data_IF_906640775650
#
_entry.id   IF_906640775650
#
_cell.length_a   1.000
_cell.length_b   1.000
_cell.length_c   1.000
_cell.angle_alpha   90.00
_cell.angle_beta   90.00
_cell.angle_gamma   90.00
#
_symmetry.space_group_name_H-M   'P 1'
#
loop_
_entity.id
_entity.type
_entity.pdbx_description
1 polymer ?
2 non-polymer ?
3 non-polymer ?
4 non-polymer ?
5 non-polymer ?
6 water ?
#
# COMPACT_ATOMS: atom_id res chain seq x y z
N UNK A 4 -17.88 8.07 -6.32
CA UNK A 4 -18.84 7.75 -5.23
C UNK A 4 -18.12 7.43 -3.91
N UNK A 5 -17.04 6.63 -3.92
CA UNK A 5 -16.37 6.24 -2.66
C UNK A 5 -15.84 7.41 -1.86
N UNK A 6 -15.04 8.25 -2.49
CA UNK A 6 -14.45 9.40 -1.81
C UNK A 6 -15.51 10.46 -1.48
N UNK A 7 -16.51 10.64 -2.31
CA UNK A 7 -17.58 11.56 -1.95
C UNK A 7 -18.31 11.07 -0.70
N UNK A 8 -18.58 9.77 -0.63
CA UNK A 8 -19.32 9.21 0.50
C UNK A 8 -18.54 9.18 1.77
N UNK A 9 -17.27 8.78 1.73
CA UNK A 9 -16.51 8.63 2.96
C UNK A 9 -15.70 9.90 3.27
N UNK A 10 -15.30 10.63 2.25
CA UNK A 10 -14.63 11.89 2.43
C UNK A 10 -13.29 11.78 3.16
N UNK A 11 -13.08 12.67 4.09
CA UNK A 11 -11.83 12.78 4.82
C UNK A 11 -11.65 11.57 5.74
N UNK A 12 -10.60 10.80 5.52
CA UNK A 12 -10.25 9.71 6.38
C UNK A 12 -9.45 10.16 7.57
N UNK A 13 -9.58 9.47 8.68
CA UNK A 13 -8.78 9.78 9.85
C UNK A 13 -8.64 8.49 10.68
N UNK A 14 -7.83 8.59 11.73
CA UNK A 14 -7.68 7.51 12.70
C UNK A 14 -8.39 7.89 13.99
N UNK A 15 -9.27 7.03 14.46
CA UNK A 15 -9.96 7.21 15.74
C UNK A 15 -9.85 5.94 16.52
N UNK A 16 -9.24 6.01 17.71
CA UNK A 16 -9.08 4.85 18.57
C UNK A 16 -8.45 3.67 17.82
N UNK A 17 -7.44 3.96 17.02
CA UNK A 17 -6.69 2.94 16.34
C UNK A 17 -7.33 2.35 15.10
N UNK A 18 -8.41 2.96 14.62
CA UNK A 18 -9.17 2.47 13.48
C UNK A 18 -9.26 3.50 12.40
N UNK A 19 -9.19 3.06 11.14
CA UNK A 19 -9.49 3.92 10.03
C UNK A 19 -10.99 4.19 9.96
N UNK A 20 -11.36 5.47 9.95
CA UNK A 20 -12.73 5.92 9.92
C UNK A 20 -12.92 6.98 8.85
N UNK A 21 -14.17 7.15 8.44
CA UNK A 21 -14.56 8.18 7.52
C UNK A 21 -14.88 9.50 8.25
N UNK A 22 -15.37 10.46 7.51
CA UNK A 22 -15.54 11.80 8.05
C UNK A 22 -16.75 11.90 9.01
N UNK A 23 -17.55 10.83 9.10
CA UNK A 23 -18.62 10.71 10.11
C UNK A 23 -18.21 9.80 11.27
N UNK A 24 -16.94 9.38 11.33
CA UNK A 24 -16.42 8.58 12.39
C UNK A 24 -16.79 7.10 12.33
N UNK A 25 -17.26 6.65 11.17
CA UNK A 25 -17.60 5.26 10.97
C UNK A 25 -16.42 4.49 10.38
N UNK A 26 -16.23 3.24 10.82
CA UNK A 26 -15.14 2.43 10.30
C UNK A 26 -15.30 2.25 8.80
N UNK A 27 -14.18 2.31 8.08
CA UNK A 27 -14.18 2.00 6.65
C UNK A 27 -12.98 1.13 6.36
N UNK A 28 -13.15 0.23 5.43
CA UNK A 28 -12.11 -0.68 4.98
C UNK A 28 -11.87 -0.46 3.50
N UNK A 29 -10.64 -0.15 3.16
CA UNK A 29 -10.21 -0.02 1.77
C UNK A 29 -9.66 -1.34 1.30
N UNK A 30 -9.98 -1.72 0.05
CA UNK A 30 -9.45 -2.91 -0.60
C UNK A 30 -9.13 -2.57 -2.03
N UNK A 31 -7.92 -2.85 -2.47
CA UNK A 31 -7.52 -2.54 -3.82
C UNK A 31 -6.27 -3.22 -4.26
N UNK A 32 -5.68 -2.65 -5.32
CA UNK A 32 -4.48 -3.19 -5.98
C UNK A 32 -3.33 -2.24 -5.86
N UNK A 33 -2.14 -2.82 -5.78
CA UNK A 33 -0.89 -2.13 -5.99
C UNK A 33 -0.41 -2.37 -7.41
N UNK A 34 0.19 -1.35 -8.00
CA UNK A 34 1.03 -1.53 -9.16
C UNK A 34 2.23 -2.38 -8.76
N UNK A 35 2.90 -2.93 -9.78
CA UNK A 35 4.28 -3.38 -9.59
C UNK A 35 5.17 -2.17 -9.70
N UNK A 36 6.47 -2.31 -9.87
CA UNK A 36 7.32 -1.15 -9.93
C UNK A 36 6.95 -0.30 -11.12
N UNK A 37 6.79 1.00 -10.89
CA UNK A 37 6.39 1.91 -11.96
C UNK A 37 7.46 2.10 -13.01
N UNK A 38 8.70 1.76 -12.70
CA UNK A 38 9.79 1.83 -13.69
C UNK A 38 9.80 0.64 -14.63
N UNK A 39 9.03 -0.40 -14.32
CA UNK A 39 9.01 -1.63 -15.12
C UNK A 39 7.65 -1.87 -15.77
N UNK A 40 6.55 -1.58 -15.06
CA UNK A 40 5.20 -1.98 -15.47
C UNK A 40 4.24 -0.78 -15.37
N UNK A 41 4.76 0.40 -15.65
CA UNK A 41 3.94 1.57 -15.58
C UNK A 41 2.83 1.69 -16.59
N UNK A 42 2.90 0.88 -17.65
CA UNK A 42 1.86 0.93 -18.65
C UNK A 42 0.53 0.45 -18.12
N UNK A 43 0.49 -0.33 -17.02
CA UNK A 43 -0.72 -0.80 -16.42
C UNK A 43 -1.36 0.24 -15.52
N UNK A 44 -0.73 1.39 -15.35
CA UNK A 44 -1.25 2.44 -14.44
C UNK A 44 -1.71 3.62 -15.28
N UNK A 45 -3.01 3.73 -15.43
CA UNK A 45 -3.62 4.76 -16.24
C UNK A 45 -5.07 4.87 -15.86
N UNK A 46 -5.72 5.95 -16.27
CA UNK A 46 -7.11 6.14 -15.96
C UNK A 46 -7.97 4.97 -16.39
N UNK A 47 -7.79 4.46 -17.62
CA UNK A 47 -8.65 3.39 -18.09
C UNK A 47 -8.51 2.10 -17.30
N UNK A 48 -7.30 1.67 -17.00
CA UNK A 48 -7.13 0.46 -16.21
C UNK A 48 -7.66 0.64 -14.80
N UNK A 49 -7.46 1.83 -14.21
CA UNK A 49 -7.96 2.09 -12.88
C UNK A 49 -9.48 2.12 -12.85
N UNK A 50 -10.07 2.67 -13.90
CA UNK A 50 -11.53 2.69 -14.02
C UNK A 50 -12.08 1.27 -14.13
N UNK A 51 -11.42 0.42 -14.90
CA UNK A 51 -11.85 -0.98 -15.02
C UNK A 51 -11.73 -1.68 -13.66
N UNK A 52 -10.62 -1.45 -12.95
CA UNK A 52 -10.51 -2.02 -11.62
C UNK A 52 -11.61 -1.53 -10.70
N UNK A 53 -11.94 -0.25 -10.75
CA UNK A 53 -13.00 0.28 -9.93
C UNK A 53 -14.33 -0.40 -10.26
N UNK A 54 -14.66 -0.44 -11.54
CA UNK A 54 -16.01 -0.86 -11.98
C UNK A 54 -16.18 -2.37 -12.01
N UNK A 55 -15.19 -3.11 -12.45
CA UNK A 55 -15.28 -4.54 -12.61
C UNK A 55 -14.77 -5.30 -11.38
N UNK A 56 -13.73 -4.80 -10.70
CA UNK A 56 -13.27 -5.46 -9.48
C UNK A 56 -13.87 -4.87 -8.22
N UNK A 57 -14.28 -3.61 -8.23
CA UNK A 57 -14.78 -2.96 -7.04
C UNK A 57 -13.71 -2.32 -6.17
N UNK A 58 -12.51 -2.02 -6.70
CA UNK A 58 -11.48 -1.40 -5.87
C UNK A 58 -11.94 -0.07 -5.37
N UNK A 59 -11.44 0.30 -4.19
CA UNK A 59 -11.66 1.66 -3.66
C UNK A 59 -10.37 2.35 -3.25
N UNK A 60 -9.23 1.74 -3.57
CA UNK A 60 -7.92 2.32 -3.36
C UNK A 60 -6.98 1.72 -4.41
N UNK A 61 -5.99 2.51 -4.81
CA UNK A 61 -4.93 2.06 -5.71
C UNK A 61 -3.61 2.52 -5.17
N UNK A 62 -2.62 1.63 -5.14
CA UNK A 62 -1.28 1.95 -4.63
C UNK A 62 -0.30 2.07 -5.78
N UNK A 63 0.35 3.22 -5.85
CA UNK A 63 1.36 3.53 -6.85
C UNK A 63 2.74 3.25 -6.25
N UNK A 64 3.34 2.13 -6.66
CA UNK A 64 4.58 1.62 -6.05
C UNK A 64 5.78 2.19 -6.78
N UNK A 65 6.30 3.32 -6.31
CA UNK A 65 7.41 4.01 -6.90
C UNK A 65 8.69 3.54 -6.25
N UNK A 66 9.32 2.50 -6.80
CA UNK A 66 10.64 2.10 -6.33
C UNK A 66 11.53 3.32 -6.36
N UNK A 67 12.37 3.41 -5.34
CA UNK A 67 13.42 4.39 -5.23
C UNK A 67 14.68 3.92 -5.96
N UNK A 68 15.13 2.71 -5.64
CA UNK A 68 16.27 2.10 -6.29
C UNK A 68 15.79 1.13 -7.38
N UNK A 69 16.67 0.23 -7.82
CA UNK A 69 16.31 -0.76 -8.83
C UNK A 69 15.80 -0.11 -10.12
N UNK A 70 16.45 0.99 -10.51
CA UNK A 70 16.00 1.69 -11.72
C UNK A 70 14.87 2.67 -11.53
N UNK A 71 14.44 2.84 -10.28
CA UNK A 71 13.37 3.73 -9.92
C UNK A 71 13.79 5.20 -9.81
N UNK A 72 13.11 5.90 -8.92
CA UNK A 72 13.12 7.32 -8.85
C UNK A 72 14.49 7.96 -8.68
N UNK A 73 15.36 7.34 -7.85
CA UNK A 73 16.70 7.89 -7.64
C UNK A 73 17.51 7.83 -8.96
N UNK A 74 17.39 6.74 -9.70
CA UNK A 74 18.07 6.52 -10.98
C UNK A 74 17.47 7.34 -12.11
N UNK A 75 16.16 7.50 -12.10
CA UNK A 75 15.43 8.14 -13.19
C UNK A 75 14.19 8.73 -12.57
N UNK A 76 14.20 10.02 -12.26
CA UNK A 76 13.08 10.59 -11.50
C UNK A 76 11.82 10.80 -12.30
N UNK A 77 11.86 10.54 -13.61
CA UNK A 77 10.68 10.74 -14.43
C UNK A 77 9.49 9.90 -13.95
N UNK A 78 9.74 8.81 -13.23
CA UNK A 78 8.68 8.00 -12.72
C UNK A 78 7.72 8.76 -11.75
N UNK A 79 8.20 9.86 -11.14
CA UNK A 79 7.29 10.64 -10.32
C UNK A 79 6.09 11.14 -11.10
N UNK A 80 6.24 11.35 -12.41
CA UNK A 80 5.11 11.79 -13.21
C UNK A 80 4.06 10.72 -13.39
N UNK A 81 4.47 9.46 -13.35
CA UNK A 81 3.51 8.37 -13.37
C UNK A 81 2.74 8.30 -12.05
N UNK A 82 3.40 8.59 -10.91
CA UNK A 82 2.69 8.71 -9.64
C UNK A 82 1.64 9.80 -9.77
N UNK A 83 1.99 10.95 -10.34
CA UNK A 83 1.03 12.06 -10.50
C UNK A 83 -0.13 11.59 -11.39
N UNK A 84 0.15 10.88 -12.47
CA UNK A 84 -0.94 10.35 -13.30
C UNK A 84 -1.88 9.47 -12.51
N UNK A 85 -1.33 8.60 -11.65
CA UNK A 85 -2.16 7.72 -10.83
C UNK A 85 -3.00 8.50 -9.85
N UNK A 86 -2.41 9.49 -9.18
CA UNK A 86 -3.16 10.29 -8.22
C UNK A 86 -4.31 11.05 -8.90
N UNK A 87 -4.00 11.62 -10.05
CA UNK A 87 -5.03 12.35 -10.80
C UNK A 87 -6.14 11.44 -11.28
N UNK A 88 -5.80 10.23 -11.71
CA UNK A 88 -6.83 9.24 -12.06
C UNK A 88 -7.71 8.90 -10.86
N UNK A 89 -7.10 8.68 -9.69
CA UNK A 89 -7.88 8.35 -8.50
C UNK A 89 -8.82 9.50 -8.14
N UNK A 90 -8.34 10.74 -8.25
CA UNK A 90 -9.20 11.89 -8.01
C UNK A 90 -10.38 11.89 -9.00
N UNK A 91 -10.10 11.67 -10.28
CA UNK A 91 -11.14 11.66 -11.31
C UNK A 91 -12.12 10.50 -11.13
N UNK A 92 -11.67 9.38 -10.59
CA UNK A 92 -12.46 8.18 -10.38
C UNK A 92 -13.09 8.09 -9.01
N UNK A 93 -12.80 9.05 -8.14
CA UNK A 93 -13.34 9.12 -6.80
C UNK A 93 -12.97 7.92 -5.95
N UNK A 94 -11.71 7.48 -6.02
CA UNK A 94 -11.15 6.47 -5.16
C UNK A 94 -9.93 7.00 -4.42
N UNK A 95 -9.51 6.29 -3.40
CA UNK A 95 -8.32 6.66 -2.65
C UNK A 95 -7.06 6.20 -3.36
N UNK A 96 -5.90 6.81 -3.04
CA UNK A 96 -4.66 6.50 -3.69
C UNK A 96 -3.54 6.55 -2.69
N UNK A 97 -2.66 5.56 -2.74
CA UNK A 97 -1.47 5.51 -1.90
C UNK A 97 -0.25 5.86 -2.73
N UNK A 98 0.49 6.87 -2.31
CA UNK A 98 1.74 7.28 -2.87
C UNK A 98 2.84 6.56 -2.11
N UNK A 99 3.46 5.56 -2.71
CA UNK A 99 4.41 4.64 -2.03
C UNK A 99 5.84 4.89 -2.45
N UNK A 100 6.63 5.44 -1.51
CA UNK A 100 8.08 5.60 -1.60
C UNK A 100 8.66 4.19 -1.32
N UNK A 101 8.88 3.48 -2.41
CA UNK A 101 9.00 2.02 -2.35
C UNK A 101 10.46 1.58 -2.19
N UNK A 102 10.97 1.77 -0.98
CA UNK A 102 12.30 1.31 -0.62
C UNK A 102 12.29 -0.21 -0.51
N UNK A 103 13.45 -0.79 -0.83
CA UNK A 103 13.62 -2.26 -0.73
C UNK A 103 15.09 -2.61 -0.58
N UNK A 104 15.83 -2.59 -1.71
CA UNK A 104 17.28 -2.84 -1.65
C UNK A 104 18.03 -1.77 -0.90
N UNK A 105 17.54 -0.54 -1.03
CA UNK A 105 17.92 0.60 -0.22
C UNK A 105 17.18 0.44 1.12
N UNK A 106 17.74 -0.39 1.97
CA UNK A 106 16.97 -1.07 3.04
C UNK A 106 16.72 -0.18 4.25
N UNK A 107 17.50 0.87 4.39
CA UNK A 107 17.35 1.85 5.45
C UNK A 107 16.68 3.05 4.83
N UNK A 108 15.54 3.52 5.33
CA UNK A 108 14.91 4.70 4.72
C UNK A 108 15.75 5.95 4.81
N UNK A 109 16.74 5.97 5.72
CA UNK A 109 17.58 7.16 5.80
C UNK A 109 18.53 7.30 4.60
N UNK A 110 18.75 6.27 3.80
CA UNK A 110 19.70 6.37 2.69
C UNK A 110 19.30 7.50 1.74
N UNK A 111 18.02 7.59 1.37
CA UNK A 111 17.52 8.56 0.47
C UNK A 111 16.54 9.53 1.16
N UNK A 112 16.78 9.83 2.43
CA UNK A 112 15.86 10.68 3.18
C UNK A 112 15.78 12.10 2.61
N UNK A 113 16.87 12.67 2.14
CA UNK A 113 16.82 14.02 1.57
C UNK A 113 15.87 14.05 0.37
N UNK A 114 16.03 13.07 -0.50
CA UNK A 114 15.20 12.96 -1.68
C UNK A 114 13.76 12.69 -1.31
N UNK A 115 13.54 11.88 -0.27
CA UNK A 115 12.18 11.58 0.20
C UNK A 115 11.48 12.83 0.70
N UNK A 116 12.21 13.65 1.47
CA UNK A 116 11.64 14.89 1.97
C UNK A 116 11.21 15.77 0.82
N UNK A 117 12.10 15.94 -0.18
CA UNK A 117 11.76 16.76 -1.32
C UNK A 117 10.58 16.23 -2.10
N UNK A 118 10.54 14.90 -2.31
CA UNK A 118 9.44 14.25 -3.04
C UNK A 118 8.11 14.43 -2.30
N UNK A 119 8.10 14.17 -1.00
CA UNK A 119 6.86 14.30 -0.26
C UNK A 119 6.45 15.76 -0.08
N UNK A 120 7.39 16.70 -0.04
CA UNK A 120 7.05 18.12 -0.10
C UNK A 120 6.29 18.42 -1.38
N UNK A 121 6.81 17.97 -2.52
CA UNK A 121 6.20 18.23 -3.81
C UNK A 121 4.80 17.60 -3.87
N UNK A 122 4.68 16.35 -3.48
CA UNK A 122 3.41 15.65 -3.61
C UNK A 122 2.35 16.23 -2.69
N UNK A 123 2.71 16.55 -1.46
CA UNK A 123 1.76 17.12 -0.52
C UNK A 123 1.40 18.57 -0.89
N UNK A 124 2.32 19.31 -1.51
CA UNK A 124 1.95 20.63 -2.01
C UNK A 124 0.94 20.50 -3.12
N UNK A 125 1.12 19.57 -4.05
CA UNK A 125 0.21 19.42 -5.17
C UNK A 125 -1.14 18.88 -4.74
N UNK A 126 -1.18 17.90 -3.86
CA UNK A 126 -2.35 17.12 -3.65
C UNK A 126 -2.92 17.19 -2.23
N UNK A 127 -2.30 18.01 -1.39
CA UNK A 127 -2.67 18.05 0.00
C UNK A 127 -4.03 18.59 0.33
N UNK A 128 -4.75 19.17 -0.62
CA UNK A 128 -6.15 19.59 -0.39
C UNK A 128 -7.17 18.67 -1.07
N UNK A 129 -6.76 17.44 -1.34
CA UNK A 129 -7.69 16.39 -1.74
C UNK A 129 -7.75 15.32 -0.64
N UNK A 130 -8.89 14.74 -0.36
CA UNK A 130 -9.00 13.68 0.67
C UNK A 130 -8.54 12.32 0.17
N UNK A 131 -8.25 12.21 -1.13
CA UNK A 131 -7.95 10.90 -1.71
C UNK A 131 -6.62 10.33 -1.28
N UNK A 132 -5.69 11.21 -0.93
CA UNK A 132 -4.26 10.83 -0.86
C UNK A 132 -3.92 10.24 0.50
N UNK A 133 -3.14 9.17 0.43
CA UNK A 133 -2.53 8.48 1.56
C UNK A 133 -1.05 8.39 1.24
N UNK A 134 -0.19 8.81 2.15
CA UNK A 134 1.25 8.83 1.91
C UNK A 134 1.92 7.63 2.56
N UNK A 135 2.62 6.79 1.82
CA UNK A 135 3.36 5.66 2.35
C UNK A 135 4.82 5.96 2.22
N UNK A 136 5.46 6.37 3.35
CA UNK A 136 6.75 7.02 3.28
C UNK A 136 7.96 6.09 3.24
N UNK A 137 7.77 4.80 3.46
CA UNK A 137 8.90 3.84 3.37
C UNK A 137 8.38 2.42 3.30
N UNK A 138 8.21 1.88 2.07
CA UNK A 138 7.59 0.58 1.86
C UNK A 138 8.04 -0.51 2.88
N UNK A 139 9.30 -0.95 2.79
CA UNK A 139 9.85 -2.10 3.53
C UNK A 139 11.24 -1.85 4.03
N UNK A 140 11.37 -1.12 5.13
CA UNK A 140 12.64 -1.14 5.88
C UNK A 140 13.01 -2.59 6.15
N UNK A 141 14.31 -2.90 6.06
CA UNK A 141 14.73 -4.28 6.31
C UNK A 141 16.22 -4.27 6.69
N UNK A 142 16.63 -5.40 7.24
CA UNK A 142 17.98 -5.61 7.74
C UNK A 142 18.05 -5.53 9.24
N UNK A 143 18.97 -6.30 9.83
CA UNK A 143 19.11 -6.31 11.30
C UNK A 143 19.66 -4.97 11.84
N UNK A 144 20.29 -4.18 10.99
CA UNK A 144 20.80 -2.88 11.31
C UNK A 144 19.80 -1.72 11.11
N UNK A 145 18.54 -2.06 10.79
CA UNK A 145 17.49 -1.08 10.62
C UNK A 145 16.39 -1.42 11.62
N UNK A 146 16.32 -0.64 12.68
CA UNK A 146 15.33 -0.82 13.72
C UNK A 146 14.36 0.34 13.77
N UNK A 147 13.20 0.06 14.36
CA UNK A 147 12.21 1.07 14.58
C UNK A 147 12.77 2.29 15.33
N UNK A 148 13.32 2.04 16.51
CA UNK A 148 13.74 3.14 17.35
C UNK A 148 14.92 3.90 16.85
N UNK A 149 15.84 3.22 16.19
CA UNK A 149 17.10 3.85 15.77
C UNK A 149 17.06 4.46 14.36
N UNK A 150 16.32 3.84 13.46
CA UNK A 150 16.31 4.24 12.06
C UNK A 150 14.95 4.71 11.58
N UNK A 151 13.91 3.91 11.79
CA UNK A 151 12.66 4.15 11.07
C UNK A 151 11.89 5.31 11.72
N UNK A 152 11.70 5.25 13.04
CA UNK A 152 10.95 6.29 13.72
C UNK A 152 11.61 7.65 13.51
N UNK A 153 12.92 7.82 13.65
CA UNK A 153 13.50 9.14 13.41
C UNK A 153 13.36 9.59 11.97
N UNK A 154 13.44 8.67 10.99
CA UNK A 154 13.16 9.01 9.59
C UNK A 154 11.75 9.58 9.46
N UNK A 155 10.78 8.88 10.03
CA UNK A 155 9.38 9.32 9.97
C UNK A 155 9.23 10.72 10.62
N UNK A 156 9.97 10.96 11.70
CA UNK A 156 9.87 12.24 12.41
C UNK A 156 10.58 13.37 11.67
N UNK A 157 11.27 13.09 10.56
CA UNK A 157 11.76 14.11 9.62
C UNK A 157 10.82 14.28 8.44
N UNK A 158 10.22 13.20 7.92
CA UNK A 158 9.39 13.30 6.75
C UNK A 158 7.97 13.79 7.06
N UNK A 159 7.40 13.29 8.17
CA UNK A 159 6.04 13.67 8.53
C UNK A 159 5.88 15.18 8.69
N UNK A 160 6.80 15.94 9.32
CA UNK A 160 6.63 17.39 9.39
C UNK A 160 6.60 18.07 8.04
N UNK A 161 7.38 17.56 7.08
CA UNK A 161 7.38 18.10 5.71
C UNK A 161 5.99 17.96 5.10
N UNK A 162 5.39 16.79 5.21
CA UNK A 162 4.02 16.56 4.73
C UNK A 162 3.05 17.45 5.47
N UNK A 163 3.13 17.48 6.79
CA UNK A 163 2.15 18.16 7.62
C UNK A 163 2.16 19.67 7.42
N UNK A 164 3.25 20.23 6.96
CA UNK A 164 3.30 21.65 6.62
C UNK A 164 2.39 21.98 5.44
N UNK A 165 2.11 21.01 4.59
CA UNK A 165 1.22 21.16 3.43
C UNK A 165 -0.11 20.46 3.54
N UNK A 166 -0.24 19.43 4.38
CA UNK A 166 -1.38 18.55 4.42
C UNK A 166 -1.52 18.09 5.87
N UNK A 167 -2.33 18.77 6.67
CA UNK A 167 -2.28 18.57 8.12
C UNK A 167 -2.80 17.24 8.61
N UNK A 168 -3.56 16.50 7.83
CA UNK A 168 -4.21 15.35 8.44
C UNK A 168 -4.57 14.21 7.48
N UNK A 169 -4.21 14.20 6.19
CA UNK A 169 -4.38 12.94 5.44
C UNK A 169 -3.51 11.84 6.06
N UNK A 170 -3.95 10.60 5.85
CA UNK A 170 -3.28 9.45 6.44
C UNK A 170 -1.82 9.31 5.92
N UNK A 171 -0.94 8.96 6.86
CA UNK A 171 0.45 8.58 6.55
C UNK A 171 0.65 7.14 7.06
N UNK A 172 1.11 6.29 6.17
CA UNK A 172 1.49 4.90 6.48
C UNK A 172 3.00 4.86 6.63
N UNK A 173 3.46 4.30 7.73
CA UNK A 173 4.91 4.22 8.02
C UNK A 173 5.32 2.75 8.08
N UNK A 174 6.29 2.39 7.26
CA UNK A 174 6.83 1.04 7.24
C UNK A 174 7.46 0.65 8.55
N UNK A 175 7.53 -0.66 8.77
CA UNK A 175 8.09 -1.21 9.98
C UNK A 175 9.28 -2.12 9.65
N UNK A 176 9.99 -2.56 10.69
CA UNK A 176 11.17 -3.36 10.47
C UNK A 176 10.86 -4.73 9.88
N UNK A 177 11.96 -5.36 9.42
CA UNK A 177 11.87 -6.75 8.91
C UNK A 177 10.86 -6.86 7.76
N UNK A 178 11.03 -5.97 6.77
CA UNK A 178 10.14 -5.89 5.58
C UNK A 178 8.68 -5.62 6.01
N UNK A 179 8.51 -4.63 6.87
CA UNK A 179 7.20 -4.22 7.33
C UNK A 179 6.44 -5.37 7.97
N UNK A 180 7.13 -6.14 8.80
CA UNK A 180 6.48 -7.16 9.64
C UNK A 180 6.53 -6.83 11.13
N UNK A 181 7.45 -6.00 11.57
CA UNK A 181 7.70 -5.80 12.98
C UNK A 181 6.80 -4.69 13.55
N UNK A 182 5.53 -4.97 13.55
CA UNK A 182 4.55 -4.06 14.11
C UNK A 182 4.59 -4.06 15.63
N UNK A 183 5.13 -5.10 16.24
CA UNK A 183 5.22 -5.14 17.69
C UNK A 183 6.08 -3.99 18.22
N UNK A 184 7.26 -3.79 17.64
CA UNK A 184 8.12 -2.75 18.15
C UNK A 184 7.55 -1.36 17.88
N UNK A 185 6.94 -1.16 16.70
CA UNK A 185 6.33 0.12 16.41
C UNK A 185 5.22 0.41 17.38
N UNK A 186 4.37 -0.58 17.66
CA UNK A 186 3.22 -0.39 18.52
C UNK A 186 3.59 -0.06 19.96
N UNK A 187 4.78 -0.50 20.37
CA UNK A 187 5.33 -0.17 21.70
C UNK A 187 6.02 1.17 21.77
N UNK A 188 6.18 1.85 20.64
CA UNK A 188 6.95 3.10 20.58
C UNK A 188 6.38 3.96 19.47
N UNK A 189 5.10 4.31 19.62
CA UNK A 189 4.33 4.92 18.55
C UNK A 189 4.78 6.36 18.28
N UNK A 190 4.55 6.78 17.03
CA UNK A 190 4.70 8.18 16.62
C UNK A 190 3.61 9.07 17.25
N UNK A 191 3.89 10.34 17.30
CA UNK A 191 2.95 11.30 17.87
C UNK A 191 1.77 11.64 16.95
N UNK A 192 1.96 11.65 15.65
CA UNK A 192 0.90 12.16 14.77
C UNK A 192 -0.34 11.32 14.88
N UNK A 193 -1.53 11.93 15.02
CA UNK A 193 -2.72 11.14 15.26
C UNK A 193 -3.29 10.46 14.05
N UNK A 194 -2.81 10.78 12.85
CA UNK A 194 -3.31 10.19 11.62
C UNK A 194 -2.27 9.35 10.93
N UNK A 195 -1.49 8.62 11.72
CA UNK A 195 -0.52 7.65 11.26
C UNK A 195 -1.03 6.24 11.39
N UNK A 196 -0.62 5.41 10.46
CA UNK A 196 -0.80 3.97 10.53
C UNK A 196 0.52 3.30 10.29
N UNK A 197 0.69 2.08 10.77
CA UNK A 197 1.91 1.30 10.55
C UNK A 197 1.63 0.24 9.50
N UNK A 198 2.57 0.07 8.58
CA UNK A 198 2.43 -0.94 7.55
C UNK A 198 2.69 -2.33 8.10
N UNK A 199 1.86 -3.27 7.65
CA UNK A 199 2.13 -4.69 7.82
C UNK A 199 1.97 -5.37 6.49
N UNK A 200 2.94 -6.17 6.07
CA UNK A 200 2.92 -6.87 4.81
C UNK A 200 3.01 -8.36 5.06
N UNK A 201 2.25 -9.16 4.30
CA UNK A 201 2.34 -10.61 4.36
C UNK A 201 2.27 -11.23 2.99
N UNK A 202 2.80 -12.46 2.91
CA UNK A 202 2.70 -13.30 1.74
C UNK A 202 2.17 -14.65 2.17
N UNK A 203 1.17 -15.14 1.46
CA UNK A 203 0.45 -16.33 1.88
C UNK A 203 1.26 -17.63 1.83
N UNK A 204 2.40 -17.63 1.16
CA UNK A 204 3.28 -18.78 1.21
C UNK A 204 3.98 -18.98 2.54
N UNK A 205 3.92 -18.01 3.44
CA UNK A 205 4.43 -18.15 4.79
C UNK A 205 3.30 -18.52 5.72
N UNK A 206 3.51 -19.57 6.55
CA UNK A 206 2.52 -19.95 7.54
C UNK A 206 2.27 -18.75 8.48
N UNK A 207 1.05 -18.28 8.62
CA UNK A 207 0.79 -16.95 9.17
C UNK A 207 0.24 -16.85 10.56
N UNK A 208 0.11 -17.93 11.33
CA UNK A 208 -0.64 -17.84 12.57
C UNK A 208 -0.01 -16.92 13.60
N UNK A 209 1.32 -16.94 13.75
CA UNK A 209 1.95 -16.04 14.70
C UNK A 209 1.95 -14.60 14.20
N UNK A 210 2.08 -14.42 12.89
CA UNK A 210 2.02 -13.07 12.32
C UNK A 210 0.64 -12.43 12.59
N UNK A 211 -0.43 -13.20 12.48
CA UNK A 211 -1.75 -12.70 12.84
C UNK A 211 -1.77 -12.31 14.31
N UNK A 212 -1.23 -13.15 15.18
CA UNK A 212 -1.20 -12.83 16.61
C UNK A 212 -0.40 -11.56 16.87
N UNK A 213 0.68 -11.28 16.13
CA UNK A 213 1.45 -10.08 16.31
C UNK A 213 0.69 -8.86 15.84
N UNK A 214 -0.07 -8.97 14.77
CA UNK A 214 -0.92 -7.87 14.33
C UNK A 214 -1.92 -7.58 15.46
N UNK A 215 -2.55 -8.61 16.03
CA UNK A 215 -3.47 -8.39 17.14
C UNK A 215 -2.77 -7.72 18.33
N UNK A 216 -1.53 -8.08 18.67
CA UNK A 216 -0.82 -7.41 19.72
C UNK A 216 -0.72 -5.92 19.40
N UNK A 217 -0.33 -5.59 18.18
CA UNK A 217 -0.17 -4.18 17.83
C UNK A 217 -1.49 -3.42 17.92
N UNK A 218 -2.57 -4.01 17.43
CA UNK A 218 -3.87 -3.40 17.52
C UNK A 218 -4.26 -3.17 18.97
N UNK A 219 -3.90 -4.09 19.86
CA UNK A 219 -4.21 -3.99 21.28
C UNK A 219 -3.43 -2.88 21.97
N UNK A 220 -2.38 -2.33 21.36
CA UNK A 220 -1.69 -1.16 21.88
C UNK A 220 -2.29 0.14 21.34
N UNK A 221 -3.35 0.04 20.58
CA UNK A 221 -3.98 1.22 20.02
C UNK A 221 -3.31 1.71 18.72
N UNK A 222 -2.37 0.94 18.16
CA UNK A 222 -1.75 1.29 16.87
C UNK A 222 -2.70 0.93 15.75
N UNK A 223 -2.82 1.79 14.75
CA UNK A 223 -3.57 1.49 13.54
C UNK A 223 -2.67 0.80 12.54
N UNK A 224 -3.17 -0.20 11.84
CA UNK A 224 -2.39 -0.98 10.88
C UNK A 224 -3.04 -0.95 9.53
N UNK A 225 -2.26 -0.69 8.48
CA UNK A 225 -2.74 -0.77 7.11
C UNK A 225 -1.92 -1.89 6.45
N UNK A 226 -2.57 -2.85 5.84
CA UNK A 226 -1.86 -3.92 5.12
C UNK A 226 -1.58 -3.39 3.71
N UNK A 227 -0.57 -2.54 3.59
CA UNK A 227 -0.38 -1.79 2.35
C UNK A 227 0.16 -2.64 1.24
N UNK A 228 0.58 -3.87 1.53
CA UNK A 228 0.98 -4.82 0.49
C UNK A 228 0.83 -6.21 1.02
N UNK A 229 0.21 -7.10 0.24
CA UNK A 229 0.21 -8.52 0.52
C UNK A 229 0.11 -9.27 -0.79
N UNK A 230 0.56 -10.53 -0.78
CA UNK A 230 0.42 -11.38 -1.93
C UNK A 230 -0.05 -12.78 -1.64
N UNK A 231 -0.54 -13.44 -2.68
CA UNK A 231 -0.96 -14.84 -2.61
C UNK A 231 0.20 -15.80 -2.75
N UNK A 232 1.34 -15.33 -3.12
CA UNK A 232 2.52 -16.11 -3.40
C UNK A 232 3.40 -16.31 -2.17
N UNK A 233 4.56 -16.93 -2.38
CA UNK A 233 5.63 -16.86 -1.40
C UNK A 233 6.20 -15.43 -1.31
N UNK A 234 7.04 -15.20 -0.31
CA UNK A 234 7.56 -13.88 0.01
C UNK A 234 8.44 -13.26 -1.05
N UNK A 235 8.87 -14.05 -2.03
CA UNK A 235 9.62 -13.57 -3.19
C UNK A 235 8.74 -12.93 -4.27
N UNK A 236 7.43 -13.04 -4.13
CA UNK A 236 6.50 -12.67 -5.20
C UNK A 236 6.22 -13.79 -6.18
N UNK A 237 6.88 -14.93 -5.98
CA UNK A 237 6.72 -16.10 -6.87
C UNK A 237 6.52 -17.35 -6.02
N UNK A 238 6.87 -18.51 -6.54
CA UNK A 238 6.88 -19.73 -5.73
C UNK A 238 5.53 -20.42 -5.47
N UNK A 239 4.59 -20.19 -6.32
CA UNK A 239 3.31 -20.82 -6.18
C UNK A 239 2.30 -19.86 -5.59
N UNK A 240 1.06 -20.29 -5.64
CA UNK A 240 -0.07 -19.58 -5.11
C UNK A 240 -0.58 -20.37 -3.89
N UNK A 241 -1.01 -19.67 -2.85
CA UNK A 241 -1.36 -20.26 -1.56
C UNK A 241 -2.74 -19.74 -1.15
N UNK A 242 -3.79 -20.16 -1.83
CA UNK A 242 -5.08 -19.53 -1.65
C UNK A 242 -5.75 -19.92 -0.37
N UNK A 243 -5.44 -21.08 0.20
CA UNK A 243 -5.99 -21.45 1.50
C UNK A 243 -5.55 -20.45 2.57
N UNK A 244 -4.25 -20.23 2.66
CA UNK A 244 -3.72 -19.29 3.65
C UNK A 244 -4.13 -17.87 3.30
N UNK A 245 -4.19 -17.53 2.03
CA UNK A 245 -4.69 -16.19 1.65
C UNK A 245 -6.08 -15.96 2.18
N UNK A 246 -6.96 -16.94 2.07
CA UNK A 246 -8.32 -16.79 2.56
C UNK A 246 -8.36 -16.60 4.08
N UNK A 247 -7.52 -17.32 4.81
CA UNK A 247 -7.42 -17.11 6.26
C UNK A 247 -7.09 -15.67 6.57
N UNK A 248 -6.12 -15.13 5.85
CA UNK A 248 -5.74 -13.71 6.02
C UNK A 248 -6.86 -12.76 5.61
N UNK A 249 -7.56 -13.04 4.51
CA UNK A 249 -8.67 -12.20 4.10
C UNK A 249 -9.73 -12.12 5.21
N UNK A 250 -10.08 -13.26 5.79
CA UNK A 250 -11.08 -13.28 6.83
C UNK A 250 -10.59 -12.57 8.10
N UNK A 251 -9.32 -12.73 8.45
CA UNK A 251 -8.72 -12.04 9.56
C UNK A 251 -8.80 -10.51 9.37
N UNK A 252 -8.46 -10.05 8.16
CA UNK A 252 -8.48 -8.62 7.89
C UNK A 252 -9.90 -8.07 7.96
N UNK A 253 -10.87 -8.83 7.50
CA UNK A 253 -12.26 -8.36 7.59
C UNK A 253 -12.71 -8.26 9.03
N UNK A 254 -12.34 -9.21 9.84
CA UNK A 254 -12.75 -9.21 11.27
C UNK A 254 -12.14 -8.04 12.03
N UNK A 255 -10.94 -7.64 11.61
CA UNK A 255 -10.16 -6.58 12.26
C UNK A 255 -10.25 -5.17 11.56
N UNK A 256 -11.11 -5.00 10.58
CA UNK A 256 -11.21 -3.68 9.89
C UNK A 256 -9.88 -3.25 9.29
N UNK A 257 -9.14 -4.22 8.69
CA UNK A 257 -7.86 -3.86 8.15
C UNK A 257 -7.98 -3.63 6.64
N UNK A 258 -7.56 -2.45 6.21
CA UNK A 258 -7.50 -2.11 4.80
C UNK A 258 -6.27 -2.76 4.14
N UNK A 259 -6.35 -2.96 2.83
CA UNK A 259 -5.31 -3.69 2.14
C UNK A 259 -5.20 -3.35 0.67
N UNK A 260 -3.97 -3.59 0.16
CA UNK A 260 -3.67 -3.53 -1.28
C UNK A 260 -2.88 -4.76 -1.66
N UNK A 261 -3.28 -5.43 -2.73
CA UNK A 261 -2.64 -6.64 -3.21
C UNK A 261 -1.54 -6.37 -4.24
N UNK A 262 -0.48 -7.13 -4.10
CA UNK A 262 0.69 -7.11 -5.01
C UNK A 262 0.49 -8.25 -6.01
N UNK A 263 0.40 -8.02 -7.32
CA UNK A 263 0.47 -6.69 -7.96
C UNK A 263 -0.18 -6.76 -9.33
N UNK A 264 -0.44 -5.58 -9.89
CA UNK A 264 -1.04 -5.45 -11.19
C UNK A 264 -0.03 -5.43 -12.30
N UNK A 265 0.31 -6.60 -12.79
CA UNK A 265 1.26 -6.79 -13.89
C UNK A 265 1.03 -8.13 -14.51
N UNK A 266 1.57 -8.30 -15.71
CA UNK A 266 1.60 -9.57 -16.42
C UNK A 266 2.89 -10.34 -16.23
N UNK A 267 3.81 -9.88 -15.42
CA UNK A 267 5.03 -10.60 -15.16
C UNK A 267 4.75 -12.05 -14.82
N UNK A 268 5.66 -12.92 -15.28
CA UNK A 268 5.55 -14.35 -15.04
C UNK A 268 6.02 -14.74 -13.64
N UNK A 269 5.24 -14.35 -12.64
CA UNK A 269 5.46 -14.71 -11.27
C UNK A 269 4.07 -14.90 -10.66
N UNK A 270 3.98 -15.77 -9.64
CA UNK A 270 2.65 -16.15 -9.18
C UNK A 270 1.85 -15.03 -8.52
N UNK A 271 2.50 -14.02 -7.94
CA UNK A 271 1.71 -12.92 -7.38
C UNK A 271 1.10 -11.98 -8.42
N UNK A 272 1.56 -12.03 -9.67
CA UNK A 272 1.08 -11.12 -10.68
C UNK A 272 -0.38 -11.41 -10.97
N UNK A 273 -1.23 -10.38 -11.08
CA UNK A 273 -2.66 -10.55 -11.26
C UNK A 273 -3.08 -10.88 -12.69
N UNK A 274 -2.23 -10.57 -13.67
CA UNK A 274 -2.61 -10.62 -15.09
C UNK A 274 -1.76 -11.64 -15.82
N UNK A 275 -2.32 -12.16 -16.91
CA UNK A 275 -1.62 -13.04 -17.83
C UNK A 275 -1.03 -12.23 -18.98
N UNK A 276 -0.06 -12.79 -19.69
CA UNK A 276 0.64 -12.07 -20.78
C UNK A 276 -0.12 -11.26 -21.83
N UNK A 277 -1.32 -11.64 -22.22
CA UNK A 277 -2.03 -10.87 -23.23
C UNK A 277 -2.94 -9.75 -22.70
N UNK A 278 -2.96 -9.53 -21.38
CA UNK A 278 -3.88 -8.59 -20.76
C UNK A 278 -3.62 -7.16 -21.23
N UNK A 279 -4.67 -6.51 -21.67
CA UNK A 279 -4.55 -5.16 -22.22
C UNK A 279 -4.15 -4.18 -21.10
N UNK A 280 -3.18 -3.32 -21.30
CA UNK A 280 -2.79 -2.40 -20.21
C UNK A 280 -3.83 -1.35 -19.86
N UNK A 281 -4.88 -1.22 -20.66
CA UNK A 281 -5.98 -0.29 -20.41
C UNK A 281 -7.26 -0.96 -19.88
N UNK A 282 -7.18 -2.21 -19.44
CA UNK A 282 -8.28 -2.88 -18.80
C UNK A 282 -9.12 -3.72 -19.75
N UNK A 283 -10.27 -4.17 -19.25
CA UNK A 283 -11.24 -4.94 -20.02
C UNK A 283 -10.99 -6.42 -20.02
N UNK A 284 -10.27 -6.92 -19.05
CA UNK A 284 -9.75 -8.28 -19.05
C UNK A 284 -10.88 -9.31 -19.00
N UNK A 285 -10.71 -10.38 -19.77
CA UNK A 285 -11.54 -11.58 -19.65
C UNK A 285 -11.00 -12.45 -18.52
N UNK A 286 -11.76 -13.49 -18.16
CA UNK A 286 -11.35 -14.40 -17.13
C UNK A 286 -10.02 -15.03 -17.49
N UNK A 287 -9.81 -15.35 -18.77
CA UNK A 287 -8.60 -16.04 -19.18
C UNK A 287 -7.37 -15.16 -19.09
N UNK A 288 -7.58 -13.84 -19.05
CA UNK A 288 -6.49 -12.88 -18.94
C UNK A 288 -6.10 -12.54 -17.50
N UNK A 289 -6.81 -13.12 -16.55
CA UNK A 289 -6.44 -13.02 -15.13
C UNK A 289 -5.67 -14.27 -14.75
N UNK A 290 -4.64 -14.14 -13.93
CA UNK A 290 -3.93 -15.25 -13.38
C UNK A 290 -4.77 -15.91 -12.28
N UNK A 291 -4.30 -17.05 -11.77
CA UNK A 291 -4.97 -17.62 -10.60
C UNK A 291 -5.00 -16.66 -9.38
N UNK A 292 -3.94 -15.90 -9.20
CA UNK A 292 -3.91 -14.90 -8.14
C UNK A 292 -4.95 -13.81 -8.44
N UNK A 293 -4.91 -13.26 -9.66
CA UNK A 293 -5.81 -12.18 -10.01
C UNK A 293 -7.27 -12.56 -9.89
N UNK A 294 -7.61 -13.77 -10.35
CA UNK A 294 -8.99 -14.23 -10.23
C UNK A 294 -9.47 -14.24 -8.79
N UNK A 295 -8.63 -14.76 -7.89
CA UNK A 295 -8.94 -14.80 -6.47
C UNK A 295 -9.12 -13.38 -5.91
N UNK A 296 -8.15 -12.51 -6.16
CA UNK A 296 -8.20 -11.17 -5.57
C UNK A 296 -9.43 -10.42 -6.07
N UNK A 297 -9.73 -10.54 -7.37
CA UNK A 297 -10.91 -9.90 -7.92
C UNK A 297 -12.15 -10.39 -7.21
N UNK A 298 -12.24 -11.70 -6.98
CA UNK A 298 -13.37 -12.27 -6.26
C UNK A 298 -13.48 -11.73 -4.88
N UNK A 299 -12.35 -11.60 -4.17
CA UNK A 299 -12.40 -11.08 -2.83
C UNK A 299 -12.95 -9.66 -2.80
N UNK A 300 -12.48 -8.84 -3.74
CA UNK A 300 -12.96 -7.43 -3.75
C UNK A 300 -14.41 -7.34 -4.19
N UNK A 301 -14.80 -8.12 -5.17
CA UNK A 301 -16.22 -8.11 -5.62
C UNK A 301 -17.18 -8.58 -4.53
N UNK A 302 -16.78 -9.58 -3.74
CA UNK A 302 -17.58 -10.15 -2.62
C UNK A 302 -17.80 -9.11 -1.57
N UNK A 303 -16.90 -8.23 -1.42
CA UNK A 303 -16.87 -7.22 -0.40
C UNK A 303 -17.89 -6.14 -0.69
#
# INVERSE_FOLDING_TARGET
>A
DNDSVVEEHGQLSISNGELVNERGEQVQLKGMSSHGLQWYGQFVNYESMKWLRDDWGINVFRAAMYTSSGGYIDDPSVKEKVKEAVEAAIDLDIYVIIDWHILSDNDPNIYKEEAKDFFDEMSELYGDYPNVIYEIANEPNGSDVTWGNQIKPYAEEVIPIIRNNDPNNIIIVGTGTWSQDVHHAADNQLADPNVMYAFHFYAGTHGQNLRDQVDYALDQGAAIFVSEWGTSAATGDGGVFLDEAQVWIDFMDERNLSWANWSLTHKDESSAALMPGANPTGGWTEAELSPSGTFVREKIRES
#
